data_IF_576638113710
#
_entry.id   IF_576638113710
#
_cell.length_a   1.000
_cell.length_b   1.000
_cell.length_c   1.000
_cell.angle_alpha   90.00
_cell.angle_beta   90.00
_cell.angle_gamma   90.00
#
_symmetry.space_group_name_H-M   'P 1'
#
loop_
_entity.id
_entity.type
_entity.pdbx_description
1 polymer ?
#
# COMPACT_ATOMS: atom_id res chain seq x y z
N UNK A 1 -23.07 8.78 -10.85
CA UNK A 1 -23.64 8.12 -12.15
C UNK A 1 -25.09 8.81 -12.47
N UNK A 2 -25.82 9.24 -13.87
CA UNK A 2 -27.34 8.63 -13.83
C UNK A 2 -27.51 7.78 -13.89
N UNK A 3 -26.63 6.58 -14.55
CA UNK A 3 -27.34 5.26 -14.61
C UNK A 3 -26.03 4.19 -14.23
N UNK A 4 -26.07 3.12 -13.92
CA UNK A 4 -25.82 1.85 -13.69
C UNK A 4 -25.41 0.87 -14.51
N UNK A 5 -24.87 0.54 -15.11
CA UNK A 5 -25.12 -1.13 -15.86
C UNK A 5 -25.23 -2.32 -15.16
N UNK A 6 -25.50 -2.75 -15.65
CA UNK A 6 -26.34 -4.65 -14.94
C UNK A 6 -24.46 -4.75 -14.30
N UNK A 7 -24.55 -4.97 -12.27
CA UNK A 7 -23.03 -5.23 -11.99
C UNK A 7 -22.41 -6.61 -12.96
N UNK A 8 -21.24 -6.98 -13.06
CA UNK A 8 -20.55 -7.89 -13.14
C UNK A 8 -19.47 -8.39 -12.00
N UNK A 9 -19.51 -9.94 -12.01
CA UNK A 9 -18.81 -10.88 -10.81
C UNK A 9 -17.44 -9.99 -11.56
N UNK A 10 -16.09 -10.06 -10.87
CA UNK A 10 -14.44 -9.80 -11.40
C UNK A 10 -14.23 -11.29 -10.74
N UNK A 11 -13.05 -11.73 -12.20
CA UNK A 11 -12.19 -12.81 -11.68
C UNK A 11 -13.24 -13.67 -10.66
N UNK A 12 -14.72 -14.44 -10.93
CA UNK A 12 -15.63 -15.25 -10.29
C UNK A 12 -15.12 -16.57 -9.86
N UNK A 13 -13.92 -17.11 -10.27
CA UNK A 13 -13.27 -18.50 -10.19
C UNK A 13 -12.42 -18.11 -9.01
N UNK A 14 -11.80 -16.79 -8.58
CA UNK A 14 -11.34 -16.35 -7.51
C UNK A 14 -11.59 -16.21 -6.08
N UNK A 15 -12.39 -17.36 -5.94
CA UNK A 15 -13.06 -16.89 -4.39
C UNK A 15 -12.34 -16.66 -3.49
N UNK A 16 -10.98 -16.83 -3.27
CA UNK A 16 -9.52 -16.61 -2.24
C UNK A 16 -9.73 -15.15 -2.23
N UNK A 17 -9.88 -14.04 -2.72
CA UNK A 17 -9.79 -12.51 -2.62
C UNK A 17 -10.94 -12.24 -1.75
N UNK A 18 -10.23 -11.14 -0.72
CA UNK A 18 -11.54 -10.71 -0.07
C UNK A 18 -11.58 -9.19 -0.34
N UNK A 19 -12.11 -8.58 0.83
CA UNK A 19 -12.52 -6.71 0.61
C UNK A 19 -11.92 -6.15 -0.10
N UNK A 20 -12.69 -5.55 -1.11
CA UNK A 20 -11.81 -4.24 -2.05
C UNK A 20 -12.08 -2.90 -1.09
N UNK A 21 -11.07 -1.96 -0.86
CA UNK A 21 -10.89 -1.22 0.13
C UNK A 21 -10.21 0.20 -0.37
N UNK A 22 -9.53 -0.21 -1.53
CA UNK A 22 -8.39 0.91 -2.12
C UNK A 22 -9.21 1.14 -3.23
N UNK A 23 -9.03 2.66 -3.58
CA UNK A 23 -9.44 2.89 -5.23
C UNK A 23 -8.51 2.51 -6.15
N UNK A 24 -9.42 2.00 -7.62
CA UNK A 24 -8.72 1.72 -8.54
C UNK A 24 -7.41 2.73 -9.47
N UNK A 25 -6.52 2.53 -9.52
CA UNK A 25 -5.67 3.06 -10.82
C UNK A 25 -5.72 2.54 -11.81
N UNK A 26 -5.59 3.90 -12.69
CA UNK A 26 -5.24 3.60 -14.27
C UNK A 26 -3.62 3.74 -14.25
N UNK A 27 -3.15 2.45 -15.18
CA UNK A 27 -1.71 3.15 -15.59
C UNK A 27 -1.55 3.17 -16.62
N UNK A 28 0.11 3.97 -16.90
CA UNK A 28 0.41 4.73 -17.67
C UNK A 28 -0.15 4.17 -19.59
N UNK A 29 -0.08 2.27 -19.18
CA UNK A 29 -0.38 1.38 -20.50
C UNK A 29 -2.00 1.75 -20.59
N UNK A 30 -3.14 2.34 -19.84
CA UNK A 30 -4.14 2.63 -19.99
C UNK A 30 -4.84 0.62 -19.00
N UNK A 31 -4.22 0.37 -18.42
CA UNK A 31 -4.70 -0.71 -17.37
C UNK A 31 -5.52 -0.17 -15.97
N UNK A 32 -6.52 -1.01 -15.92
CA UNK A 32 -6.97 -0.84 -14.46
C UNK A 32 -6.33 -1.70 -13.74
N UNK A 33 -5.84 -1.31 -12.37
CA UNK A 33 -5.08 -2.14 -11.38
C UNK A 33 -5.87 -2.12 -10.11
N UNK A 34 -6.81 -2.81 -9.36
CA UNK A 34 -7.58 -2.91 -8.46
C UNK A 34 -7.09 -3.58 -7.19
N UNK A 35 -6.46 -3.01 -6.16
CA UNK A 35 -6.03 -3.98 -4.79
C UNK A 35 -7.70 -4.59 -4.26
N UNK A 36 -6.99 -5.72 -3.30
CA UNK A 36 -7.78 -6.29 -2.85
C UNK A 36 -7.53 -6.85 -1.49
N UNK A 37 -7.98 -7.40 -0.64
CA UNK A 37 -6.93 -8.29 0.35
C UNK A 37 -7.02 -9.84 0.25
N UNK A 38 -5.78 -10.81 0.20
CA UNK A 38 -5.21 -11.59 -0.78
C UNK A 38 -6.32 -13.17 -0.29
N UNK A 39 -7.05 -12.99 1.36
CA UNK A 39 -7.49 -13.89 1.42
C UNK A 39 -8.68 -13.14 3.01
N UNK A 40 -9.10 -14.39 3.46
CA UNK A 40 -10.01 -13.61 5.13
C UNK A 40 -8.91 -13.44 6.08
N UNK A 41 -8.85 -12.66 6.36
CA UNK A 41 -8.05 -12.29 7.81
C UNK A 41 -6.56 -11.45 7.33
N UNK A 42 -5.71 -11.50 7.80
CA UNK A 42 -4.91 -10.03 7.77
C UNK A 42 -2.70 -10.80 7.37
N UNK A 43 -3.16 -12.05 7.82
CA UNK A 43 -1.96 -12.35 7.42
C UNK A 43 -1.76 -12.86 6.01
N UNK A 44 -2.41 -12.75 5.01
CA UNK A 44 -1.92 -13.46 3.73
C UNK A 44 -1.86 -12.20 2.94
N UNK A 45 -1.88 -10.89 3.77
CA UNK A 45 -1.86 -9.37 3.13
C UNK A 45 -2.74 -9.23 1.99
N UNK A 46 -2.34 -8.55 0.98
CA UNK A 46 -2.96 -8.21 -0.35
C UNK A 46 -2.22 -8.76 -1.56
N UNK A 47 -3.42 -8.58 -2.54
CA UNK A 47 -3.53 -8.84 -3.83
C UNK A 47 -4.17 -7.50 -5.03
N UNK A 48 -3.76 -8.02 -6.20
CA UNK A 48 -4.60 -6.95 -7.36
C UNK A 48 -5.11 -8.22 -9.05
N UNK A 49 -6.21 -7.03 -8.71
CA UNK A 49 -7.13 -7.63 -9.89
C UNK A 49 -6.58 -6.36 -10.81
N UNK A 50 -6.05 -7.23 -12.17
CA UNK A 50 -5.51 -6.29 -13.31
C UNK A 50 -6.80 -6.61 -14.68
N UNK A 51 -7.56 -5.56 -15.52
CA UNK A 51 -8.09 -5.35 -16.26
C UNK A 51 -7.27 -4.45 -17.46
N UNK A 52 -7.10 -5.23 -19.02
CA UNK A 52 -6.47 -4.53 -19.65
C UNK A 52 -7.16 -3.77 -20.85
N UNK A 53 -8.87 -3.91 -20.28
CA UNK A 53 -9.61 -3.70 -21.75
C UNK A 53 -10.68 -2.82 -21.06
N UNK A 54 -10.52 -1.75 -20.16
CA UNK A 54 -11.36 -0.50 -19.47
C UNK A 54 -12.02 -1.19 -18.26
N UNK A 55 -12.39 -2.37 -17.88
CA UNK A 55 -12.80 -2.97 -16.54
C UNK A 55 -13.87 -4.08 -17.61
N UNK A 56 -13.26 -4.89 -18.77
CA UNK A 56 -14.66 -5.91 -19.24
C UNK A 56 -14.25 -6.85 -18.86
N UNK A 57 -13.07 -6.83 -18.62
CA UNK A 57 -12.51 -8.73 -18.04
C UNK A 57 -11.33 -8.28 -17.28
N UNK A 58 -10.96 -9.18 -16.09
CA UNK A 58 -9.97 -9.23 -14.77
C UNK A 58 -9.55 -10.19 -14.78
N UNK A 59 -8.08 -10.13 -14.45
CA UNK A 59 -7.20 -11.62 -14.24
C UNK A 59 -6.56 -11.69 -12.39
N UNK A 60 -6.18 -11.65 -12.03
CA UNK A 60 -5.51 -12.09 -10.91
C UNK A 60 -3.95 -12.56 -11.25
N UNK A 61 -2.53 -11.76 -11.73
CA UNK A 61 -1.36 -11.93 -12.12
C UNK A 61 -0.94 -13.18 -10.67
N UNK A 62 -1.67 -13.35 -9.50
CA UNK A 62 -1.18 -14.70 -8.58
C UNK A 62 -0.79 -15.88 -9.05
N UNK A 63 -0.26 -16.54 -9.11
CA UNK A 63 0.15 -17.98 -9.34
C UNK A 63 0.26 -19.10 -8.32
N UNK A 64 0.37 -18.65 -7.10
CA UNK A 64 0.73 -19.09 -6.07
C UNK A 64 2.07 -19.35 -5.20
N UNK A 65 3.04 -18.79 -6.04
CA UNK A 65 4.48 -18.28 -5.76
C UNK A 65 5.42 -17.47 -6.00
N UNK A 66 6.32 -16.91 -5.33
CA UNK A 66 6.61 -17.55 -4.44
C UNK A 66 5.86 -17.21 -3.43
N UNK A 67 5.46 -18.27 -2.05
CA UNK A 67 4.66 -17.68 -0.62
C UNK A 67 5.47 -16.69 0.13
N UNK A 68 4.81 -15.20 0.48
CA UNK A 68 5.50 -14.22 1.28
C UNK A 68 6.43 -14.23 2.26
N UNK A 69 7.14 -13.83 2.07
CA UNK A 69 8.06 -14.09 3.22
C UNK A 69 8.82 -12.13 3.95
N UNK A 70 7.51 -12.08 4.41
CA UNK A 70 7.29 -10.36 5.09
C UNK A 70 8.69 -9.68 5.85
N UNK A 71 9.30 -10.09 5.32
CA UNK A 71 10.61 -8.94 5.86
C UNK A 71 11.74 -8.58 5.17
N UNK A 72 12.18 -7.47 5.43
CA UNK A 72 13.21 -6.86 4.68
C UNK A 72 14.17 -7.31 3.68
N UNK A 73 13.98 -6.58 2.22
CA UNK A 73 14.82 -7.41 1.32
C UNK A 73 14.14 -9.26 0.77
N UNK A 74 12.99 -9.73 1.68
CA UNK A 74 12.01 -10.78 1.48
C UNK A 74 11.43 -10.67 0.27
N UNK A 75 10.58 -11.44 -0.69
CA UNK A 75 10.09 -11.37 -1.58
C UNK A 75 8.50 -12.55 -1.58
N UNK A 76 7.70 -12.10 -2.42
CA UNK A 76 6.48 -13.24 -2.55
C UNK A 76 5.43 -12.57 -3.79
N UNK A 77 4.19 -13.59 -3.72
CA UNK A 77 3.09 -13.30 -4.34
C UNK A 77 2.15 -12.12 -3.69
N UNK A 78 2.26 -11.75 -2.92
CA UNK A 78 1.44 -10.77 -2.21
C UNK A 78 1.66 -9.64 -1.58
N UNK A 79 0.89 -8.88 -1.89
CA UNK A 79 1.34 -7.39 -0.66
C UNK A 79 1.85 -7.49 0.36
N UNK A 80 2.49 -6.88 1.23
CA UNK A 80 2.77 -7.04 2.64
C UNK A 80 1.52 -6.05 3.09
N UNK A 81 0.86 -6.35 3.88
CA UNK A 81 -0.17 -5.43 4.91
C UNK A 81 -1.44 -5.81 3.94
N UNK A 82 -3.12 -5.56 4.43
CA UNK A 82 -4.18 -5.24 4.09
C UNK A 82 -4.04 -4.31 3.53
N UNK A 83 -5.63 -4.21 3.31
CA UNK A 83 -6.55 -2.48 2.76
C UNK A 83 -5.57 -1.80 1.75
N UNK A 84 -4.42 -2.23 0.95
CA UNK A 84 -2.94 -1.64 0.44
C UNK A 84 -3.66 -0.46 -0.35
N UNK A 85 -3.15 0.57 -0.46
CA UNK A 85 -2.69 1.36 -1.28
C UNK A 85 -1.86 1.07 -2.68
N UNK A 86 -2.39 1.50 -3.69
CA UNK A 86 -0.94 1.28 -5.02
C UNK A 86 -0.85 2.12 -5.63
N UNK A 87 0.12 2.50 -6.31
CA UNK A 87 0.59 3.14 -7.20
C UNK A 87 1.69 2.97 -8.28
N UNK A 88 1.61 4.14 -9.33
CA UNK A 88 2.30 3.28 -10.35
C UNK A 88 3.88 4.24 -10.17
N UNK A 89 4.49 3.96 -10.38
CA UNK A 89 6.08 4.87 -10.12
C UNK A 89 6.47 5.41 -11.45
N UNK A 90 7.27 6.14 -11.48
CA UNK A 90 7.99 6.64 -12.21
C UNK A 90 8.53 5.67 -13.73
N UNK A 91 9.29 4.30 -13.05
CA UNK A 91 10.26 3.37 -13.79
C UNK A 91 9.01 2.24 -14.56
N UNK A 92 7.87 2.31 -14.01
CA UNK A 92 6.54 1.42 -14.33
C UNK A 92 6.15 0.80 -13.31
N UNK A 93 6.94 -0.01 -12.25
CA UNK A 93 6.81 -0.76 -11.29
C UNK A 93 5.72 -0.18 -10.85
N UNK A 94 5.03 -1.22 -9.70
CA UNK A 94 3.91 -0.81 -8.85
C UNK A 94 4.76 -0.39 -7.77
N UNK A 95 4.17 0.56 -7.10
CA UNK A 95 4.14 -0.03 -5.59
C UNK A 95 3.00 0.27 -4.63
N UNK A 96 3.22 -0.62 -3.84
CA UNK A 96 2.07 -0.57 -2.78
C UNK A 96 2.47 -0.67 -1.43
N UNK A 97 1.84 -0.27 -0.35
CA UNK A 97 1.94 0.25 0.93
C UNK A 97 0.45 -0.52 1.97
N UNK A 98 0.65 -1.31 3.11
CA UNK A 98 -0.94 -1.49 3.57
C UNK A 98 -0.53 -1.49 5.12
N UNK A 99 -1.42 -1.81 5.69
CA UNK A 99 -1.68 -2.12 7.20
C UNK A 99 -1.54 -3.17 7.28
N UNK A 100 -0.19 -3.59 8.83
CA UNK A 100 -0.27 -5.20 9.10
C UNK A 100 1.18 -5.48 8.28
N UNK A 101 1.47 -6.29 8.71
CA UNK A 101 2.63 -7.56 7.88
C UNK A 101 4.14 -6.65 8.35
N UNK A 102 4.16 -5.38 9.65
CA UNK A 102 5.01 -4.37 9.25
C UNK A 102 6.34 -5.15 9.53
N UNK A 103 7.11 -4.58 8.86
CA UNK A 103 8.34 -5.05 8.37
C UNK A 103 9.73 -4.70 9.40
N UNK A 104 10.21 -4.86 10.10
CA UNK A 104 11.68 -4.60 10.67
C UNK A 104 12.71 -3.55 10.01
N UNK A 105 12.62 -2.64 10.29
CA UNK A 105 13.95 -1.91 9.57
C UNK A 105 15.76 -2.05 10.24
N UNK A 106 16.34 -1.78 9.82
CA UNK A 106 17.69 -1.99 9.78
C UNK A 106 17.97 -1.96 11.73
N UNK A 107 17.73 -1.25 12.10
CA UNK A 107 17.38 -0.32 13.59
C UNK A 107 16.72 -1.43 14.26
N UNK A 108 15.69 -2.44 14.04
CA UNK A 108 14.98 -3.11 14.70
C UNK A 108 13.97 -2.89 14.78
N UNK A 109 13.65 -1.48 14.55
CA UNK A 109 12.13 -0.86 14.55
C UNK A 109 10.84 -0.97 13.78
N UNK A 110 10.00 -1.72 13.65
CA UNK A 110 8.70 -2.06 12.79
C UNK A 110 8.54 -0.74 12.10
N UNK A 111 7.93 -0.71 10.89
CA UNK A 111 7.58 0.17 10.31
C UNK A 111 6.62 -0.76 9.22
N UNK A 112 5.82 0.86 8.44
CA UNK A 112 4.95 0.01 6.96
C UNK A 112 5.56 -0.41 6.10
N UNK A 113 4.71 -1.85 5.83
CA UNK A 113 5.91 -2.19 4.88
C UNK A 113 5.54 -1.55 3.60
N UNK A 114 6.06 -1.45 2.77
CA UNK A 114 6.43 -1.29 1.01
C UNK A 114 6.81 -2.53 0.72
N UNK A 115 5.72 -2.27 -0.76
CA UNK A 115 6.05 -4.10 -1.35
C UNK A 115 6.24 -3.10 -3.03
N UNK A 116 7.13 -3.81 -3.62
CA UNK A 116 7.28 -2.94 -5.29
C UNK A 116 8.09 -4.48 -6.02
N UNK A 117 6.95 -4.27 -6.99
CA UNK A 117 6.37 -4.81 -8.33
C UNK A 117 6.88 -4.51 -9.63
N UNK A 118 7.99 -5.30 -10.27
CA UNK A 118 8.27 -5.36 -11.45
C UNK A 118 7.55 -5.72 -12.52
N UNK A 119 6.84 -6.39 -11.97
CA UNK A 119 5.94 -7.68 -13.17
C UNK A 119 4.56 -7.49 -13.28
N UNK A 120 4.11 -6.29 -12.77
CA UNK A 120 2.76 -5.87 -12.82
C UNK A 120 1.68 -6.34 -11.92
N UNK A 121 2.42 -6.86 -10.37
CA UNK A 121 1.86 -7.48 -9.33
C UNK A 121 2.30 -9.21 -9.42
N UNK A 122 2.29 -10.04 -10.41
CA UNK A 122 2.77 -11.09 -10.15
C UNK A 122 3.71 -11.44 -9.06
N UNK A 123 4.65 -10.55 -8.45
CA UNK A 123 5.67 -10.86 -7.46
C UNK A 123 6.23 -9.67 -6.66
N UNK A 124 6.20 -9.33 -5.85
CA UNK A 124 6.58 -8.24 -4.78
C UNK A 124 8.34 -8.13 -3.73
N UNK A 125 8.75 -7.47 -3.97
CA UNK A 125 9.61 -7.10 -3.40
C UNK A 125 9.39 -6.16 -2.16
N UNK A 126 9.70 -6.43 -0.75
CA UNK A 126 9.16 -6.14 0.87
C UNK A 126 10.45 -5.06 1.33
N UNK A 127 10.10 -3.89 1.90
CA UNK A 127 10.64 -3.12 2.19
C UNK A 127 10.32 -2.41 3.07
N UNK A 128 11.44 -2.35 4.15
CA UNK A 128 10.66 -1.01 5.76
C UNK A 128 10.31 0.18 5.09
N UNK A 129 9.48 0.95 4.91
CA UNK A 129 9.15 1.91 4.34
C UNK A 129 10.22 2.63 6.18
N UNK A 130 10.07 4.20 5.53
CA UNK A 130 10.47 5.40 7.01
C UNK A 130 9.46 5.49 8.00
N UNK A 131 8.09 5.00 7.65
CA UNK A 131 6.86 5.37 8.21
C UNK A 131 6.53 4.74 8.84
N UNK A 132 5.28 4.94 10.31
CA UNK A 132 5.39 3.72 11.05
C UNK A 132 4.44 3.22 10.53
N UNK A 133 4.33 1.71 11.35
CA UNK A 133 3.47 0.78 10.86
C UNK A 133 1.78 1.15 11.58
N UNK A 134 0.69 0.77 10.86
CA UNK A 134 -0.62 1.15 10.93
C UNK A 134 -1.44 -0.35 11.63
N UNK A 135 -2.52 -0.57 12.15
CA UNK A 135 -3.31 -1.89 12.50
C UNK A 135 -4.53 -1.14 12.65
N UNK A 136 -5.54 -2.46 13.70
CA UNK A 136 -6.41 -2.28 14.52
C UNK A 136 -7.61 -1.15 13.94
N UNK A 137 -8.19 -0.98 12.18
CA UNK A 137 -9.02 -0.92 11.76
C UNK A 137 -8.44 0.87 11.20
N UNK A 138 -7.19 0.61 11.33
CA UNK A 138 -6.81 2.02 10.72
C UNK A 138 -6.69 1.72 9.52
N UNK A 139 -6.67 2.87 8.22
CA UNK A 139 -6.71 3.08 6.75
C UNK A 139 -5.71 3.97 6.60
N UNK A 140 -4.63 3.49 5.39
CA UNK A 140 -4.12 4.77 4.19
C UNK A 140 -4.44 5.23 3.15
N UNK A 141 -4.25 6.12 2.40
CA UNK A 141 -4.11 6.61 1.29
C UNK A 141 -3.01 6.60 0.94
N UNK A 142 -2.72 5.50 -0.72
CA UNK A 142 -1.57 6.42 -1.13
C UNK A 142 -1.74 6.52 -2.78
N UNK A 143 -1.54 7.47 -3.29
CA UNK A 143 -1.74 8.36 -4.40
C UNK A 143 -0.59 9.24 -5.06
N UNK A 144 -0.49 8.80 -6.71
CA UNK A 144 -0.18 10.04 -7.02
C UNK A 144 -0.80 11.16 -7.60
N UNK A 145 -0.43 12.33 -7.07
CA UNK A 145 -0.53 13.59 -7.07
C UNK A 145 -0.11 14.07 -9.08
N UNK A 146 -1.21 14.86 -9.58
CA UNK A 146 -1.22 15.84 -10.53
C UNK A 146 0.07 16.43 -11.10
N UNK A 147 1.05 16.84 -9.90
CA UNK A 147 1.70 17.64 -9.89
C UNK A 147 3.25 16.45 -9.69
N UNK A 148 2.86 15.43 -9.57
CA UNK A 148 4.20 14.46 -10.03
C UNK A 148 4.39 13.76 -8.51
N UNK A 149 4.36 14.24 -7.08
CA UNK A 149 4.29 13.79 -5.74
C UNK A 149 3.57 12.44 -5.75
N UNK A 150 4.30 11.38 -4.91
CA UNK A 150 3.21 10.38 -4.49
C UNK A 150 2.64 11.62 -3.00
N UNK A 151 1.64 11.08 -2.73
CA UNK A 151 0.72 11.58 -1.16
C UNK A 151 0.39 9.64 -0.67
N UNK A 152 0.78 10.43 0.75
CA UNK A 152 0.10 9.26 1.84
C UNK A 152 -0.50 10.08 2.85
N UNK A 153 -1.57 9.25 2.82
CA UNK A 153 -2.04 10.32 4.14
C UNK A 153 -2.32 9.02 5.23
N UNK A 154 -1.62 8.46 6.88
CA UNK A 154 -1.74 7.59 7.60
C UNK A 154 -1.93 8.11 9.25
N UNK A 155 -1.27 7.50 9.60
CA UNK A 155 -1.75 7.67 11.72
C UNK A 155 0.08 6.97 11.42
N UNK A 156 0.25 7.99 12.94
CA UNK A 156 1.55 8.28 13.37
C UNK A 156 1.76 6.66 14.42
N UNK A 157 0.56 5.94 14.88
CA UNK A 157 0.95 5.04 15.41
C UNK A 157 -0.78 4.56 15.91
N UNK A 158 -0.77 3.28 16.49
CA UNK A 158 -1.66 2.57 16.90
C UNK A 158 -1.08 2.47 18.58
N UNK A 159 -2.49 3.31 19.24
CA UNK A 159 -2.73 3.48 20.38
C UNK A 159 -2.57 2.44 21.50
N UNK A 160 -2.44 0.91 21.06
CA UNK A 160 -2.99 -0.03 22.18
C UNK A 160 -1.87 -1.36 21.33
N UNK A 161 -1.09 -1.00 20.57
CA UNK A 161 -0.05 -1.91 19.61
C UNK A 161 1.40 -1.13 19.75
N UNK A 162 1.25 0.11 19.31
CA UNK A 162 2.90 0.90 19.70
C UNK A 162 3.22 1.29 20.84
N UNK A 163 3.95 0.50 21.07
CA UNK A 163 4.63 1.32 22.33
C UNK A 163 5.00 2.80 22.64
N UNK A 164 4.74 3.26 23.70
CA UNK A 164 4.38 4.53 24.31
C UNK A 164 5.73 5.49 23.76
N UNK A 165 7.20 5.35 24.27
CA UNK A 165 8.33 5.60 23.65
C UNK A 165 8.61 5.68 22.05
N UNK A 166 8.00 4.91 21.15
CA UNK A 166 7.98 4.91 19.76
C UNK A 166 6.72 5.27 18.97
N UNK A 167 5.79 6.44 19.87
CA UNK A 167 4.55 6.79 19.52
C UNK A 167 5.19 8.21 18.69
N UNK A 168 3.62 8.39 17.73
CA UNK A 168 4.34 9.82 17.28
C UNK A 168 5.26 9.93 15.79
N UNK A 169 5.19 10.61 15.31
CA UNK A 169 6.03 11.43 14.03
C UNK A 169 6.23 12.93 14.39
N UNK A 170 7.52 12.81 13.85
CA UNK A 170 8.42 13.89 13.72
C UNK A 170 7.88 14.44 12.48
N UNK A 171 7.16 16.63 12.59
CA UNK A 171 7.09 17.24 12.19
C UNK A 171 7.69 18.43 11.67
N UNK A 172 7.98 19.04 10.88
CA UNK A 172 8.58 20.54 10.52
C UNK A 172 7.43 21.25 11.18
N UNK A 173 7.53 22.40 11.81
CA UNK A 173 6.53 23.36 11.65
C UNK A 173 7.14 24.74 10.87
N UNK A 174 6.57 25.97 10.71
CA UNK A 174 6.97 26.73 9.11
C UNK A 174 8.48 27.28 9.71
N UNK A 175 8.53 27.61 11.15
CA UNK A 175 9.69 27.77 11.30
C UNK A 175 10.95 26.89 11.09
N UNK A 176 10.77 25.49 10.76
CA UNK A 176 11.60 24.07 10.85
C UNK A 176 12.13 23.60 12.24
N UNK A 177 11.50 23.89 12.64
CA UNK A 177 11.38 23.35 14.18
C UNK A 177 11.00 22.28 14.40
N UNK A 178 11.33 20.68 14.70
CA UNK A 178 10.80 19.65 14.71
C UNK A 178 10.11 19.51 15.90
N UNK A 179 8.68 18.98 15.99
CA UNK A 179 8.35 18.77 16.56
C UNK A 179 7.28 17.79 16.42
N UNK A 180 7.51 16.60 17.44
CA UNK A 180 6.43 15.48 17.87
C UNK A 180 4.68 15.60 17.73
N UNK A 181 4.06 14.81 17.22
CA UNK A 181 2.57 14.70 16.93
C UNK A 181 2.04 13.40 16.64
N UNK A 182 1.06 13.19 16.65
CA UNK A 182 0.25 12.32 16.89
C UNK A 182 -0.73 12.64 15.98
N UNK A 183 -1.52 11.36 15.61
CA UNK A 183 -2.36 11.35 15.11
C UNK A 183 -2.67 11.23 13.32
N UNK A 184 -4.09 11.56 12.35
CA UNK A 184 -3.19 11.47 11.39
C UNK A 184 -2.51 12.67 10.71
N UNK A 185 -2.10 11.91 9.53
CA UNK A 185 -0.98 12.58 9.26
C UNK A 185 -1.06 12.64 7.57
N UNK A 186 -0.86 13.75 6.58
CA UNK A 186 0.07 13.69 5.15
C UNK A 186 1.48 13.92 5.32
N UNK A 187 2.07 12.76 4.40
CA UNK A 187 2.79 13.09 3.66
C UNK A 187 3.38 13.18 2.45
N UNK A 188 4.40 13.69 2.01
CA UNK A 188 4.85 14.15 0.06
C UNK A 188 6.26 13.05 -0.14
N UNK A 189 5.78 12.49 -1.06
CA UNK A 189 7.49 11.62 -1.71
C UNK A 189 7.69 12.27 -3.04
N UNK A 190 8.63 12.77 -3.14
CA UNK A 190 9.19 13.47 -4.35
C UNK A 190 10.61 12.77 -5.24
N UNK A 191 10.80 11.32 -4.70
CA UNK A 191 11.63 10.43 -5.23
C UNK A 191 11.37 8.91 -5.08
N UNK A 192 9.72 8.74 -5.52
CA UNK A 192 9.36 7.80 -5.73
C UNK A 192 9.01 6.80 -4.51
N UNK A 193 9.05 7.41 -3.30
CA UNK A 193 8.56 6.81 -2.28
C UNK A 193 9.28 6.56 -1.50
N UNK A 194 10.50 6.26 -1.64
CA UNK A 194 12.20 6.21 -0.97
C UNK A 194 12.59 7.25 0.35
N UNK A 195 11.72 8.46 0.20
CA UNK A 195 11.64 9.59 1.21
C UNK A 195 10.74 10.22 1.05
N UNK A 196 9.95 10.40 2.50
CA UNK A 196 8.71 11.42 2.70
C UNK A 196 9.32 12.58 3.92
N UNK A 197 9.68 13.28 2.84
CA UNK A 197 10.67 14.59 3.89
C UNK A 197 9.31 15.69 4.38
N UNK A 198 8.33 15.77 3.27
CA UNK A 198 6.90 16.61 3.86
C UNK A 198 6.56 16.48 4.46
N UNK A 199 5.17 16.26 5.48
CA UNK A 199 4.86 15.56 6.92
C UNK A 199 4.00 16.71 7.40
N UNK A 200 2.68 16.44 7.13
CA UNK A 200 2.26 17.72 8.06
C UNK A 200 0.80 17.32 8.42
#
# INVERSE_FOLDING_TARGET
GASWSTPKLIAPEHTKRHQVIAGTICTREGWLVQACDAGPGSHDGAAVQISKDGGKTWCDPWDGAPLPDFKEGGTGSTIAGIHAGIVQLGNGSLMAMGRGNSIRNKEGKLRMPMSISDDMGKTWKYVASELPPIDGGQRLVLMRLNEGPLLLVSFTDHPQRTPLEERGLEFKDKNGNVKKGYGMYAALSYDEGKTWPVRK
#
